data_IF_427383768899
#
_entry.id   IF_427383768899
#
_cell.length_a   1.000
_cell.length_b   1.000
_cell.length_c   1.000
_cell.angle_alpha   90.00
_cell.angle_beta   90.00
_cell.angle_gamma   90.00
#
_symmetry.space_group_name_H-M   'P 1'
#
loop_
_entity.id
_entity.type
_entity.pdbx_description
1 polymer ?
#
# COMPACT_ATOMS: atom_id res chain seq x y z
N UNK A 1 -3.86 29.86 -30.67
CA UNK A 1 -2.58 29.28 -29.64
C UNK A 1 -2.93 28.49 -28.55
N UNK A 2 -2.96 27.48 -29.15
CA UNK A 2 -3.00 25.96 -28.64
C UNK A 2 -2.83 26.02 -27.07
N UNK A 3 -3.63 25.98 -25.88
CA UNK A 3 -3.36 26.81 -24.30
C UNK A 3 -3.51 25.32 -23.59
N UNK A 4 -3.73 24.19 -24.13
CA UNK A 4 -2.95 23.41 -23.75
C UNK A 4 -1.80 22.76 -23.45
N UNK A 5 -1.26 22.03 -22.26
CA UNK A 5 -0.39 21.61 -21.90
C UNK A 5 0.21 20.49 -22.10
N UNK A 6 1.10 20.45 -23.20
CA UNK A 6 1.66 18.73 -24.08
C UNK A 6 2.33 17.59 -22.36
N UNK A 7 1.39 16.65 -22.77
CA UNK A 7 1.34 15.40 -22.35
C UNK A 7 2.10 15.40 -21.26
N UNK A 8 3.78 15.70 -22.17
CA UNK A 8 4.94 15.09 -21.43
C UNK A 8 5.67 15.97 -20.61
N UNK A 9 4.90 17.77 -20.50
CA UNK A 9 4.88 18.53 -19.74
C UNK A 9 4.15 18.20 -18.25
N UNK A 10 3.38 17.52 -18.25
CA UNK A 10 2.37 17.20 -17.31
C UNK A 10 2.66 15.79 -16.48
N UNK A 11 3.17 15.26 -17.66
CA UNK A 11 4.27 13.62 -16.80
C UNK A 11 5.38 14.08 -15.95
N UNK A 12 6.11 15.27 -16.56
CA UNK A 12 7.44 16.10 -15.52
C UNK A 12 7.21 16.63 -14.25
N UNK A 13 6.28 17.00 -14.45
CA UNK A 13 5.64 17.97 -13.34
C UNK A 13 4.77 16.95 -12.49
N UNK A 14 4.26 15.67 -12.79
CA UNK A 14 3.34 15.28 -11.88
C UNK A 14 4.84 14.25 -11.18
N UNK A 15 5.54 13.71 -11.77
CA UNK A 15 6.83 13.29 -11.64
C UNK A 15 7.81 13.77 -10.04
N UNK A 16 7.74 15.41 -10.50
CA UNK A 16 8.85 16.41 -9.52
C UNK A 16 7.68 16.81 -8.40
N UNK A 17 5.86 16.64 -8.56
CA UNK A 17 5.32 16.73 -6.72
C UNK A 17 5.94 15.91 -5.82
N UNK A 18 5.84 16.24 -4.49
CA UNK A 18 5.54 15.37 -3.19
C UNK A 18 5.06 13.84 -3.22
N UNK A 19 5.63 13.22 -2.88
CA UNK A 19 5.00 11.91 -3.02
C UNK A 19 3.68 11.47 -1.38
N UNK A 20 2.75 11.39 -1.57
CA UNK A 20 2.39 10.87 -0.46
C UNK A 20 2.71 9.56 0.25
N UNK A 21 3.18 9.85 1.65
CA UNK A 21 3.90 9.00 2.73
C UNK A 21 3.16 7.55 2.57
N UNK A 22 3.47 6.76 1.79
CA UNK A 22 2.87 5.08 1.87
C UNK A 22 3.86 4.73 2.43
N UNK A 23 3.37 3.52 3.65
CA UNK A 23 3.80 3.40 4.63
C UNK A 23 4.55 1.48 4.20
N UNK A 24 2.68 0.69 4.08
CA UNK A 24 2.72 -0.65 3.80
C UNK A 24 3.22 -0.71 1.94
N UNK A 25 2.89 0.04 1.17
CA UNK A 25 3.54 0.16 -0.53
C UNK A 25 4.87 -0.01 0.00
N UNK A 26 5.79 1.08 0.38
CA UNK A 26 7.04 1.04 1.13
C UNK A 26 7.50 0.10 1.53
N UNK A 27 6.60 -0.66 2.46
CA UNK A 27 7.58 -1.58 3.06
C UNK A 27 7.55 -2.87 2.46
N UNK A 28 6.45 -3.53 1.81
CA UNK A 28 6.20 -5.09 1.59
C UNK A 28 6.02 -5.14 -0.54
N UNK A 29 5.95 -3.43 -1.00
CA UNK A 29 5.86 -3.59 -2.23
C UNK A 29 6.62 -2.20 -2.96
N UNK A 30 8.33 -2.71 -3.03
CA UNK A 30 9.41 -1.49 -3.30
C UNK A 30 9.30 -1.53 -4.61
N UNK A 31 8.95 -2.45 -5.53
CA UNK A 31 9.33 -2.95 -6.91
C UNK A 31 8.41 -2.29 -7.73
N UNK A 32 8.59 -1.69 -8.86
CA UNK A 32 7.60 -1.60 -9.91
C UNK A 32 7.95 -2.32 -11.21
N UNK A 33 6.95 -2.36 -11.77
CA UNK A 33 6.62 -3.37 -13.29
C UNK A 33 5.60 -2.70 -13.57
N UNK A 34 6.19 -2.45 -14.73
CA UNK A 34 4.81 -2.39 -16.23
C UNK A 34 4.84 -3.27 -17.32
N UNK A 35 3.03 -3.48 -17.13
CA UNK A 35 2.62 -3.86 -18.51
C UNK A 35 2.42 -3.43 -19.37
N UNK A 36 2.76 -3.73 -19.87
CA UNK A 36 1.97 -3.26 -22.05
C UNK A 36 0.83 -3.71 -22.44
N UNK A 37 0.29 -5.03 -21.70
CA UNK A 37 -1.02 -5.54 -22.01
C UNK A 37 -2.17 -5.03 -21.27
N UNK A 38 -3.38 -4.60 -21.66
CA UNK A 38 -4.74 -4.98 -20.80
C UNK A 38 -4.60 -5.70 -19.75
N UNK A 39 -4.11 -7.01 -19.78
CA UNK A 39 -3.83 -7.50 -18.42
C UNK A 39 -2.59 -7.93 -17.63
N UNK A 40 -2.64 -7.75 -16.35
CA UNK A 40 -1.64 -8.35 -15.46
C UNK A 40 -1.43 -10.11 -15.33
N UNK A 41 -0.71 -10.67 -15.43
CA UNK A 41 -0.40 -11.67 -15.44
C UNK A 41 0.68 -12.06 -14.48
N UNK A 42 0.24 -12.77 -13.39
CA UNK A 42 1.37 -13.12 -12.12
C UNK A 42 1.23 -14.63 -11.74
N UNK A 43 2.22 -15.35 -11.29
CA UNK A 43 2.85 -16.70 -11.01
C UNK A 43 2.70 -16.74 -10.06
N UNK A 44 2.14 -17.48 -8.98
CA UNK A 44 2.42 -17.92 -7.61
C UNK A 44 3.41 -18.95 -7.82
N UNK A 45 4.88 -18.69 -7.12
CA UNK A 45 5.63 -19.62 -7.19
C UNK A 45 5.38 -20.22 -6.00
N UNK A 46 5.77 -21.78 -5.92
CA UNK A 46 5.48 -22.56 -4.53
C UNK A 46 6.88 -23.07 -4.69
N UNK A 47 7.86 -23.14 -3.43
CA UNK A 47 8.74 -23.88 -3.44
C UNK A 47 8.45 -25.22 -2.42
N UNK A 48 9.28 -26.26 -3.66
CA UNK A 48 9.17 -27.42 -3.08
C UNK A 48 10.16 -28.03 -1.97
N UNK A 49 9.97 -27.36 -0.40
CA UNK A 49 10.54 -28.12 0.91
C UNK A 49 11.16 -29.39 1.05
N UNK A 50 10.59 -30.44 0.11
CA UNK A 50 10.72 -31.47 0.29
C UNK A 50 12.21 -31.99 0.16
N UNK A 51 12.63 -32.72 1.02
CA UNK A 51 14.14 -33.48 1.24
C UNK A 51 14.00 -34.66 0.00
N UNK A 52 15.20 -34.56 -0.52
CA UNK A 52 15.40 -35.75 -1.44
C UNK A 52 15.44 -36.71 -0.95
N UNK A 53 14.67 -37.91 -1.58
CA UNK A 53 14.55 -39.56 -0.98
C UNK A 53 16.24 -39.68 -1.09
N UNK A 54 16.34 -40.92 -0.07
CA UNK A 54 17.89 -41.55 -0.10
C UNK A 54 17.22 -42.70 -1.25
N UNK A 55 17.80 -42.99 -1.97
CA UNK A 55 17.42 -44.59 -2.85
C UNK A 55 19.33 -45.53 -2.40
N UNK A 56 18.65 -46.20 -3.02
CA UNK A 56 19.74 -47.41 -2.94
C UNK A 56 20.96 -46.98 -4.41
N UNK A 57 22.22 -47.05 -4.12
CA UNK A 57 23.15 -46.80 -5.79
C UNK A 57 22.55 -47.79 -6.51
N UNK A 58 22.11 -49.13 -6.22
CA UNK A 58 21.55 -49.91 -7.20
C UNK A 58 20.57 -49.98 -8.06
N UNK A 59 19.73 -48.49 -7.50
CA UNK A 59 18.30 -48.74 -7.49
C UNK A 59 18.17 -47.20 -8.38
N UNK A 60 16.88 -47.49 -9.82
CA UNK A 60 16.84 -45.72 -10.43
C UNK A 60 16.65 -45.20 -9.50
N UNK A 61 16.62 -43.50 -9.48
CA UNK A 61 16.51 -42.54 -9.20
C UNK A 61 14.72 -41.88 -8.98
N UNK A 62 14.39 -42.18 -8.18
CA UNK A 62 12.90 -41.46 -8.04
C UNK A 62 12.69 -40.55 -8.68
N UNK A 63 11.69 -40.15 -9.86
CA UNK A 63 11.63 -39.21 -9.96
C UNK A 63 10.52 -38.48 -8.84
N UNK A 64 10.90 -37.40 -8.93
CA UNK A 64 10.45 -36.06 -7.83
C UNK A 64 9.33 -35.25 -9.06
N UNK A 65 8.13 -35.00 -8.93
CA UNK A 65 7.11 -34.17 -9.54
C UNK A 65 7.37 -32.71 -8.73
N UNK A 66 7.68 -31.74 -10.12
CA UNK A 66 7.86 -30.89 -9.89
C UNK A 66 6.62 -30.11 -9.67
N UNK A 67 6.53 -29.53 -8.75
CA UNK A 67 5.27 -27.96 -8.21
C UNK A 67 5.26 -27.05 -9.58
N UNK A 68 3.73 -27.26 -9.80
CA UNK A 68 3.00 -26.26 -10.96
C UNK A 68 3.23 -25.18 -10.52
N UNK A 69 3.75 -24.27 -11.25
CA UNK A 69 3.26 -22.67 -11.60
C UNK A 69 1.50 -22.45 -11.51
N UNK A 70 0.70 -21.51 -11.09
CA UNK A 70 -0.60 -21.51 -11.15
C UNK A 70 -0.52 -19.97 -12.02
N UNK A 71 -0.33 -19.58 -13.20
CA UNK A 71 -0.44 -18.03 -13.81
C UNK A 71 -2.54 -17.57 -13.63
N UNK A 72 -1.97 -16.89 -13.53
CA UNK A 72 -3.46 -15.55 -13.33
C UNK A 72 -3.42 -14.86 -13.94
N UNK A 73 -4.13 -14.47 -14.15
CA UNK A 73 -4.78 -12.90 -15.29
C UNK A 73 -5.43 -12.43 -14.55
N UNK A 74 -5.05 -10.81 -13.95
CA UNK A 74 -6.01 -10.00 -13.57
C UNK A 74 -6.24 -8.94 -14.94
N UNK A 75 -7.45 -8.05 -14.63
CA UNK A 75 -7.40 -6.67 -15.51
C UNK A 75 -7.27 -5.97 -14.49
N UNK A 76 -6.35 -4.59 -14.25
CA UNK A 76 -6.03 -3.83 -13.18
C UNK A 76 -7.81 -2.97 -13.79
N UNK A 77 -8.02 -2.59 -12.52
CA UNK A 77 -9.15 -1.72 -12.51
C UNK A 77 -8.35 -0.05 -12.69
N UNK A 78 -9.41 0.65 -13.56
CA UNK A 78 -8.76 1.98 -13.97
C UNK A 78 -8.90 3.37 -12.63
N UNK A 79 -7.97 3.83 -12.18
CA UNK A 79 -7.83 4.89 -11.53
C UNK A 79 -7.93 6.27 -12.16
N UNK A 80 -9.38 7.31 -12.46
CA UNK A 80 -9.51 8.53 -13.23
C UNK A 80 -9.84 9.84 -12.39
N UNK A 81 -9.50 9.55 -11.90
CA UNK A 81 -9.58 11.24 -10.87
C UNK A 81 -9.74 12.53 -12.24
N UNK A 82 -10.54 13.12 -12.03
CA UNK A 82 -10.85 14.89 -13.32
C UNK A 82 -11.26 15.31 -12.22
N UNK A 83 -10.81 16.82 -12.30
CA UNK A 83 -11.21 17.52 -11.71
C UNK A 83 -11.40 18.93 -12.95
N UNK A 84 -11.92 19.74 -12.28
CA UNK A 84 -11.83 21.20 -13.08
C UNK A 84 -11.37 22.09 -12.77
N UNK A 85 -10.59 22.92 -13.66
CA UNK A 85 -9.94 24.15 -13.36
C UNK A 85 -11.18 25.15 -13.37
N UNK A 86 -11.77 25.42 -12.32
CA UNK A 86 -12.40 26.83 -12.49
C UNK A 86 -12.21 27.94 -12.69
N UNK A 87 -12.55 28.70 -13.49
CA UNK A 87 -12.08 30.03 -14.22
C UNK A 87 -12.77 31.37 -13.44
N UNK A 88 -13.26 31.43 -12.49
CA UNK A 88 -13.42 32.16 -11.43
C UNK A 88 -11.83 32.07 -10.41
N UNK A 89 -11.60 31.30 -10.07
CA UNK A 89 -10.36 30.59 -9.14
C UNK A 89 -8.99 31.36 -9.67
N UNK A 90 -8.76 31.52 -11.45
CA UNK A 90 -7.80 32.50 -11.41
C UNK A 90 -7.67 33.74 -11.91
N UNK A 91 -9.01 34.41 -11.30
CA UNK A 91 -8.91 35.43 -10.79
C UNK A 91 -8.77 36.21 -9.44
N UNK A 92 -9.30 35.20 -8.66
CA UNK A 92 -8.99 34.85 -7.05
C UNK A 92 -7.62 35.14 -6.40
N UNK A 93 -6.81 35.70 -5.46
CA UNK A 93 -5.91 36.05 -5.56
C UNK A 93 -5.78 34.27 -4.07
N UNK A 94 -4.99 33.32 -4.29
CA UNK A 94 -4.86 32.19 -4.10
C UNK A 94 -3.98 32.40 -2.79
N UNK A 95 -4.81 31.42 -1.43
CA UNK A 95 -3.47 31.50 -0.06
C UNK A 95 -2.27 31.19 -0.13
N UNK A 96 -1.24 32.15 0.93
CA UNK A 96 -0.37 32.14 0.29
C UNK A 96 0.39 33.16 -0.60
N UNK A 97 -0.52 33.73 -1.08
CA UNK A 97 0.06 34.38 -2.41
C UNK A 97 0.34 36.17 -1.44
N UNK A 98 1.11 37.56 -1.48
CA UNK A 98 0.90 38.04 -1.04
C UNK A 98 -0.40 39.43 -0.85
N UNK A 99 -0.63 40.07 -0.58
CA UNK A 99 -1.25 40.82 -0.39
C UNK A 99 -1.57 42.04 -1.64
N UNK A 100 -2.48 42.12 -2.38
CA UNK A 100 -1.81 42.78 -3.88
C UNK A 100 -1.63 41.74 -4.81
N UNK A 101 -1.61 40.82 -4.97
CA UNK A 101 -1.64 39.64 -5.80
C UNK A 101 -0.34 39.59 -7.27
N UNK A 102 0.84 39.25 -6.49
CA UNK A 102 1.50 39.10 -7.53
C UNK A 102 1.87 38.05 -9.29
N UNK A 103 1.05 37.14 -8.85
CA UNK A 103 0.66 35.95 -9.88
C UNK A 103 -0.16 37.33 -11.37
N UNK A 104 0.35 36.56 -12.40
CA UNK A 104 -0.57 36.82 -13.03
C UNK A 104 -1.49 35.76 -13.22
N UNK A 105 -2.80 36.09 -13.61
CA UNK A 105 -3.58 35.39 -14.48
C UNK A 105 -3.39 33.64 -15.04
N UNK A 106 -2.66 33.31 -16.07
CA UNK A 106 -1.59 32.51 -16.51
C UNK A 106 -0.43 31.27 -15.24
N UNK A 107 0.01 32.33 -14.39
CA UNK A 107 0.55 31.66 -13.81
C UNK A 107 -0.09 31.72 -12.66
N UNK A 108 -1.52 31.40 -12.31
CA UNK A 108 -2.35 31.41 -11.42
C UNK A 108 -3.01 30.10 -11.65
N UNK A 109 -3.67 29.75 -12.71
CA UNK A 109 -4.19 28.76 -13.81
C UNK A 109 -2.73 27.97 -13.71
N UNK A 110 -1.47 28.08 -14.06
CA UNK A 110 -0.57 26.74 -13.89
C UNK A 110 -0.60 26.51 -12.41
N UNK A 111 -0.39 27.33 -11.51
CA UNK A 111 -0.32 26.71 -10.15
C UNK A 111 -1.83 26.06 -9.55
N UNK A 112 -2.76 25.99 -10.10
CA UNK A 112 -4.20 25.42 -10.29
C UNK A 112 -3.85 23.99 -10.62
N UNK A 113 -3.56 24.02 -11.80
CA UNK A 113 -3.08 22.71 -12.10
C UNK A 113 -2.15 21.88 -11.39
N UNK A 114 -0.99 22.28 -11.41
CA UNK A 114 -0.35 21.61 -10.42
C UNK A 114 -0.85 21.10 -9.21
N UNK A 115 -1.48 22.07 -8.55
CA UNK A 115 -2.21 21.19 -7.21
C UNK A 115 -3.06 20.45 -7.19
N UNK A 116 -3.92 20.44 -8.66
CA UNK A 116 -4.88 19.25 -8.79
C UNK A 116 -4.09 17.78 -9.35
N UNK A 117 -2.81 17.85 -9.70
CA UNK A 117 -1.85 17.36 -10.00
C UNK A 117 -1.63 16.30 -9.20
N UNK A 118 -1.33 17.29 -7.79
CA UNK A 118 -0.92 16.89 -6.57
C UNK A 118 -1.82 16.26 -5.65
N UNK A 119 -2.89 16.46 -5.66
CA UNK A 119 -3.66 15.66 -5.18
C UNK A 119 -4.87 14.56 -6.01
N UNK A 120 -4.30 14.72 -7.42
CA UNK A 120 -4.75 13.00 -8.41
C UNK A 120 -3.62 12.22 -7.32
N UNK A 121 -2.08 12.47 -7.79
CA UNK A 121 -1.28 11.55 -7.19
C UNK A 121 -1.47 11.09 -5.96
N UNK A 122 -1.67 11.99 -4.64
CA UNK A 122 -1.79 11.64 -3.72
C UNK A 122 -3.47 10.81 -3.32
N UNK A 123 -4.63 10.73 -4.23
CA UNK A 123 -5.73 10.21 -4.24
C UNK A 123 -5.25 8.74 -4.84
N UNK A 124 -4.74 8.36 -6.05
CA UNK A 124 -3.68 7.59 -6.52
C UNK A 124 -3.45 6.26 -5.63
N UNK A 125 -2.38 7.16 -4.96
CA UNK A 125 -1.51 6.62 -4.06
C UNK A 125 -2.22 6.14 -2.57
N UNK A 126 -2.91 6.65 -2.24
CA UNK A 126 -3.90 6.25 -0.81
C UNK A 126 -4.33 5.20 -1.49
N UNK A 127 -4.92 4.85 -2.83
CA UNK A 127 -5.68 3.78 -2.77
C UNK A 127 -5.02 2.51 -2.83
N UNK A 128 -3.78 2.90 -3.73
CA UNK A 128 -2.42 1.92 -3.70
C UNK A 128 -2.35 1.43 -2.27
N UNK A 129 -2.27 2.12 -1.14
CA UNK A 129 -1.97 2.02 0.26
C UNK A 129 -3.04 1.22 0.83
N UNK A 130 -4.07 1.66 0.32
CA UNK A 130 -5.42 0.81 0.69
C UNK A 130 -5.33 -0.71 0.06
N UNK A 131 -5.24 -0.87 -0.93
CA UNK A 131 -4.97 -2.06 -1.38
C UNK A 131 -4.10 -3.33 -1.05
N UNK A 132 -2.86 -2.56 -0.50
CA UNK A 132 -1.79 -3.02 -0.12
C UNK A 132 -1.94 -3.86 1.29
N UNK A 133 -3.23 -2.95 2.17
CA UNK A 133 -3.34 -3.32 3.43
C UNK A 133 -4.34 -4.09 3.27
N UNK A 134 -5.41 -4.57 1.84
CA UNK A 134 -6.09 -5.55 1.78
C UNK A 134 -5.63 -6.86 1.58
N UNK A 135 -3.89 -6.65 0.92
CA UNK A 135 -3.14 -7.94 0.81
C UNK A 135 -3.14 -8.44 1.71
N UNK A 136 -2.15 -7.79 2.93
CA UNK A 136 -1.56 -7.81 3.72
C UNK A 136 -2.88 -8.46 4.90
N UNK A 137 -3.90 -7.69 5.12
CA UNK A 137 -4.69 -8.09 5.85
C UNK A 137 -5.65 -9.57 5.17
N UNK A 138 -5.86 -9.97 4.13
CA UNK A 138 -6.81 -10.86 3.72
C UNK A 138 -6.10 -11.86 2.68
N UNK A 139 -5.03 -11.83 1.99
CA UNK A 139 -4.65 -12.30 0.92
C UNK A 139 -5.52 -12.11 -0.21
N UNK A 140 -5.95 -10.83 -0.49
CA UNK A 140 -7.40 -10.57 -1.66
C UNK A 140 -7.39 -8.78 -1.31
N UNK A 141 -7.86 -8.87 -2.90
CA UNK A 141 -7.80 -6.93 -3.13
C UNK A 141 -9.32 -7.30 -3.83
N UNK A 142 -10.65 -6.44 -3.20
CA UNK A 142 -11.36 -6.18 -3.24
C UNK A 142 -11.39 -4.82 -4.23
N UNK A 143 -11.90 -5.17 -5.87
CA UNK A 143 -12.02 -3.49 -6.45
C UNK A 143 -13.38 -3.34 -6.89
N UNK A 144 -13.78 -2.62 -6.62
CA UNK A 144 -15.61 -2.09 -6.48
C UNK A 144 -15.66 -0.72 -7.31
N UNK A 145 -16.49 -0.46 -7.81
CA UNK A 145 -16.77 1.94 -8.22
C UNK A 145 -18.19 1.63 -8.60
N UNK A 146 -18.50 2.62 -8.56
CA UNK A 146 -20.04 3.37 -8.84
C UNK A 146 -20.13 2.46 -10.60
N UNK A 147 -19.47 2.39 -11.44
CA UNK A 147 -19.60 2.10 -12.51
C UNK A 147 -18.89 0.57 -13.07
N UNK A 148 -18.25 0.49 -12.13
CA UNK A 148 -17.34 -1.22 -12.34
C UNK A 148 -17.96 -2.16 -11.70
N UNK A 149 -17.98 -3.63 -12.16
CA UNK A 149 -18.29 -4.50 -11.51
C UNK A 149 -17.30 -5.06 -10.63
N UNK A 150 -17.92 -5.17 -9.12
CA UNK A 150 -16.92 -5.73 -8.11
C UNK A 150 -16.35 -7.03 -8.56
N UNK A 151 -15.28 -6.81 -8.45
CA UNK A 151 -13.84 -8.05 -8.63
C UNK A 151 -13.47 -8.12 -7.55
N UNK A 152 -12.67 -9.46 -7.20
CA UNK A 152 -11.85 -10.14 -6.43
C UNK A 152 -10.56 -10.28 -7.04
N UNK A 153 -9.61 -10.01 -6.47
CA UNK A 153 -8.21 -10.78 -6.72
C UNK A 153 -7.69 -11.49 -5.89
N UNK A 154 -7.82 -12.45 -5.45
CA UNK A 154 -7.48 -13.35 -5.26
C UNK A 154 -5.39 -13.88 -5.24
N UNK A 155 -4.75 -13.83 -4.18
CA UNK A 155 -3.19 -13.84 -4.57
C UNK A 155 -3.41 -15.31 -3.68
N UNK A 156 -4.05 -15.88 -3.24
CA UNK A 156 -3.97 -17.19 -2.56
C UNK A 156 -2.99 -17.48 -1.52
N UNK A 157 -3.07 -16.42 -0.90
CA UNK A 157 -2.14 -16.33 0.79
C UNK A 157 -3.11 -17.67 1.68
N UNK A 158 -2.28 -18.49 2.29
CA UNK A 158 -2.83 -19.60 3.33
C UNK A 158 -3.76 -19.17 4.31
N UNK A 159 -4.91 -19.83 4.14
CA UNK A 159 -5.96 -19.44 5.22
C UNK A 159 -5.40 -19.80 6.73
N UNK A 160 -4.10 -20.58 7.00
CA UNK A 160 -3.53 -20.41 8.20
C UNK A 160 -2.67 -18.86 8.49
N UNK A 161 -2.68 -18.07 7.46
CA UNK A 161 -1.91 -16.89 7.70
C UNK A 161 -2.89 -15.68 8.30
N UNK A 162 -4.13 -15.67 8.44
CA UNK A 162 -5.26 -15.20 8.78
C UNK A 162 -5.57 -15.50 9.91
N UNK A 163 -5.39 -15.18 11.10
CA UNK A 163 -5.49 -15.48 12.79
C UNK A 163 -6.04 -14.61 13.46
N UNK A 164 -6.96 -15.28 14.29
CA UNK A 164 -8.07 -14.37 15.49
C UNK A 164 -7.93 -15.01 16.86
N UNK A 165 -6.86 -14.23 18.09
CA UNK A 165 -6.89 -14.95 18.86
C UNK A 165 -8.44 -14.51 19.65
N UNK A 166 -8.53 -15.48 20.94
CA UNK A 166 -9.85 -16.16 20.87
C UNK A 166 -9.74 -16.25 22.48
N UNK A 167 -10.94 -15.68 23.28
CA UNK A 167 -11.17 -16.07 24.73
C UNK A 167 -9.88 -15.21 25.62
N UNK A 168 -9.61 -16.48 26.09
CA UNK A 168 -8.24 -15.64 27.49
C UNK A 168 -6.86 -15.70 25.97
N UNK A 169 -7.03 -15.88 25.50
CA UNK A 169 -5.53 -15.65 24.44
C UNK A 169 -5.43 -14.04 23.77
N UNK A 170 -6.94 -13.59 24.39
CA UNK A 170 -6.55 -12.23 23.90
C UNK A 170 -5.47 -11.59 24.34
N UNK A 171 -5.03 -10.60 23.59
CA UNK A 171 -3.91 -9.41 24.26
C UNK A 171 -4.44 -8.64 25.13
N UNK A 172 -6.24 -8.47 24.97
CA UNK A 172 -7.19 -7.34 26.44
C UNK A 172 -6.71 -8.22 27.91
N UNK A 173 -6.85 -9.54 27.63
CA UNK A 173 -6.89 -10.35 29.05
C UNK A 173 -5.36 -10.38 29.10
N UNK A 174 -5.06 -10.00 30.58
CA UNK A 174 -3.88 -10.68 31.56
C UNK A 174 -3.17 -11.45 31.66
N UNK A 175 -3.84 -12.64 31.08
CA UNK A 175 -3.18 -14.07 31.00
C UNK A 175 -2.43 -14.35 29.72
N UNK A 176 -3.35 -13.18 28.63
CA UNK A 176 -2.35 -13.13 27.79
C UNK A 176 -0.81 -13.70 27.32
N UNK A 177 0.04 -13.99 26.83
CA UNK A 177 1.49 -13.76 26.40
C UNK A 177 1.60 -13.82 25.08
N UNK A 178 1.85 -12.56 25.01
CA UNK A 178 2.20 -11.80 23.20
C UNK A 178 4.06 -12.32 22.51
N UNK A 179 4.70 -12.31 23.48
CA UNK A 179 5.80 -13.03 22.84
C UNK A 179 5.63 -14.10 22.73
N UNK A 180 4.79 -15.55 23.40
CA UNK A 180 4.85 -16.51 22.90
C UNK A 180 4.17 -16.71 21.77
N UNK A 181 2.54 -15.88 21.68
CA UNK A 181 2.36 -15.85 20.69
C UNK A 181 2.97 -15.12 18.96
N UNK A 182 3.89 -14.13 19.28
CA UNK A 182 5.03 -14.01 18.46
C UNK A 182 5.64 -14.80 17.96
N UNK A 183 6.41 -16.04 18.88
CA UNK A 183 7.24 -16.42 18.19
C UNK A 183 6.58 -18.18 17.71
N UNK A 184 5.34 -18.11 18.18
CA UNK A 184 4.76 -19.25 17.24
C UNK A 184 4.16 -18.64 16.29
N UNK A 185 4.00 -17.35 15.93
CA UNK A 185 3.85 -17.13 14.75
C UNK A 185 5.23 -16.73 14.00
N UNK A 186 6.41 -17.05 14.18
CA UNK A 186 7.69 -16.67 13.28
C UNK A 186 7.97 -18.80 12.97
N UNK A 187 7.28 -19.16 14.13
CA UNK A 187 7.64 -21.03 13.75
C UNK A 187 6.57 -20.99 12.84
N UNK A 188 5.03 -20.68 12.68
CA UNK A 188 4.25 -20.73 11.62
C UNK A 188 4.58 -20.02 10.40
N UNK A 189 5.27 -19.23 10.13
CA UNK A 189 5.83 -18.36 8.75
C UNK A 189 6.34 -19.29 7.78
N UNK A 190 6.28 -18.79 6.62
CA UNK A 190 6.96 -19.79 5.38
C UNK A 190 8.32 -18.71 5.36
N UNK A 191 8.29 -17.50 5.67
CA UNK A 191 9.32 -16.71 5.97
C UNK A 191 9.54 -15.51 7.44
N UNK A 192 11.16 -15.63 7.71
CA UNK A 192 11.34 -14.98 8.66
C UNK A 192 10.44 -13.20 9.04
N UNK A 193 10.15 -13.31 9.82
CA UNK A 193 9.36 -12.09 10.57
C UNK A 193 10.22 -11.50 10.91
N UNK A 194 10.50 -9.93 10.36
CA UNK A 194 11.57 -9.19 10.47
C UNK A 194 10.59 -7.83 11.35
N UNK A 195 9.33 -7.91 11.01
CA UNK A 195 8.66 -6.68 11.41
C UNK A 195 7.07 -6.89 11.67
N UNK A 196 6.84 -6.29 12.70
CA UNK A 196 5.51 -6.21 13.68
C UNK A 196 4.81 -4.75 13.33
N UNK A 197 4.11 -5.22 12.82
CA UNK A 197 2.72 -3.69 12.21
C UNK A 197 1.81 -3.92 12.77
N UNK A 198 1.39 -2.84 14.08
CA UNK A 198 -0.06 -2.91 14.70
C UNK A 198 -0.50 -1.68 14.58
N UNK A 199 -1.65 -1.71 14.91
CA UNK A 199 -2.78 -0.60 14.99
C UNK A 199 -2.87 -0.16 16.45
N UNK A 200 -2.94 1.29 16.84
CA UNK A 200 -3.04 1.28 18.41
C UNK A 200 -3.38 0.85 18.98
N UNK A 201 -4.38 0.56 19.12
CA UNK A 201 -5.50 -0.25 20.33
C UNK A 201 -4.29 -1.94 20.23
N UNK A 202 -3.74 -2.49 19.04
CA UNK A 202 -3.08 -3.56 19.56
C UNK A 202 -1.91 -3.37 20.38
N UNK A 203 -1.15 -2.32 19.53
CA UNK A 203 0.22 -2.07 20.45
C UNK A 203 -0.10 -1.21 21.83
N UNK A 204 -0.96 -0.91 21.87
CA UNK A 204 -1.59 -0.34 23.87
C UNK A 204 -1.70 -1.56 24.08
N UNK A 205 -2.17 -2.50 23.88
CA UNK A 205 -2.49 -3.78 24.81
C UNK A 205 -1.36 -4.95 24.55
N UNK A 206 -0.43 -4.72 23.56
CA UNK A 206 0.99 -5.53 23.51
C UNK A 206 1.82 -4.84 24.40
N UNK A 207 2.22 -3.55 24.41
CA UNK A 207 2.70 -2.44 25.96
C UNK A 207 2.78 -3.00 27.18
N UNK A 208 0.93 -3.18 27.33
CA UNK A 208 0.76 -3.71 28.90
C UNK A 208 1.28 -4.70 29.98
N UNK A 209 2.26 -5.52 28.70
CA UNK A 209 2.59 -6.25 29.51
C UNK A 209 4.00 -6.36 29.71
N UNK A 210 4.35 -6.87 31.52
CA UNK A 210 6.06 -5.65 31.90
C UNK A 210 6.69 -6.78 30.70
N UNK A 211 6.64 -8.14 30.19
CA UNK A 211 7.91 -9.29 29.45
C UNK A 211 8.24 -8.21 28.36
N UNK A 212 7.05 -7.81 27.52
CA UNK A 212 7.07 -6.95 26.33
C UNK A 212 8.36 -5.92 26.97
N UNK A 213 7.37 -4.64 27.82
CA UNK A 213 8.53 -3.61 27.78
C UNK A 213 9.95 -3.35 28.59
N UNK A 214 10.20 -4.93 29.10
CA UNK A 214 11.54 -5.11 29.57
C UNK A 214 12.48 -5.59 28.13
N UNK A 215 11.93 -6.42 26.98
CA UNK A 215 12.73 -6.58 25.48
C UNK A 215 12.70 -5.81 24.98
N UNK A 216 11.41 -4.48 24.50
CA UNK A 216 11.56 -3.54 24.43
C UNK A 216 12.50 -2.59 23.91
N UNK A 217 13.32 -2.71 22.87
CA UNK A 217 14.86 -1.83 23.10
C UNK A 217 14.68 -0.42 21.48
N UNK A 218 14.25 0.88 22.65
CA UNK A 218 14.02 2.06 21.77
C UNK A 218 15.39 2.23 21.47
N UNK A 219 16.52 1.83 21.81
CA UNK A 219 17.59 2.67 21.83
C UNK A 219 18.09 3.08 20.89
N UNK A 220 17.73 2.15 19.35
CA UNK A 220 17.98 2.35 18.37
C UNK A 220 17.32 3.59 17.67
N UNK A 221 16.66 4.75 18.13
CA UNK A 221 16.35 6.18 17.79
C UNK A 221 16.96 7.01 19.18
N UNK A 222 18.34 6.96 19.06
CA UNK A 222 19.02 7.61 20.41
C UNK A 222 18.53 8.96 20.98
N UNK A 223 16.98 9.25 20.44
CA UNK A 223 16.65 10.31 21.20
C UNK A 223 15.48 10.24 22.22
N UNK A 224 15.97 9.97 23.20
CA UNK A 224 15.64 10.06 24.77
C UNK A 224 14.47 9.08 24.50
N UNK A 225 13.99 9.01 26.44
CA UNK A 225 13.05 8.85 27.11
C UNK A 225 11.67 8.93 26.53
N UNK A 226 11.22 9.62 25.86
CA UNK A 226 10.22 10.38 25.20
C UNK A 226 9.58 10.06 24.34
N UNK A 227 9.83 8.66 23.56
CA UNK A 227 9.04 7.93 22.72
C UNK A 227 8.04 7.01 23.30
N UNK A 228 8.04 7.03 24.19
CA UNK A 228 7.19 6.28 25.12
C UNK A 228 5.37 7.38 25.41
N UNK A 229 5.59 8.37 24.72
CA UNK A 229 4.73 9.78 24.71
C UNK A 229 3.76 9.31 23.99
N UNK A 230 2.60 9.98 23.94
CA UNK A 230 1.33 9.72 23.22
C UNK A 230 2.08 10.05 21.48
N UNK A 231 1.21 9.21 20.89
CA UNK A 231 1.32 9.03 19.26
C UNK A 231 0.88 10.44 18.51
N UNK A 232 1.90 11.10 18.07
CA UNK A 232 2.10 12.88 17.96
C UNK A 232 1.08 13.35 16.68
N UNK A 233 0.42 11.68 15.99
CA UNK A 233 -0.40 11.99 14.57
C UNK A 233 0.48 11.80 13.47
N UNK A 234 0.98 11.26 13.55
CA UNK A 234 2.16 10.66 12.82
C UNK A 234 1.58 9.74 11.64
N UNK A 235 1.70 9.10 10.57
CA UNK A 235 0.95 8.02 9.76
C UNK A 235 1.60 6.47 10.54
N UNK A 236 2.70 6.62 10.37
CA UNK A 236 3.21 5.27 11.45
C UNK A 236 4.30 5.71 12.13
N UNK A 237 4.54 4.83 13.45
CA UNK A 237 5.86 5.86 13.95
C UNK A 237 6.99 4.20 14.49
N UNK A 238 7.50 4.14 14.16
CA UNK A 238 8.65 3.10 14.95
C UNK A 238 8.87 3.32 16.04
N UNK A 239 8.30 1.82 17.03
CA UNK A 239 8.35 1.80 18.96
C UNK A 239 9.72 1.56 19.19
N UNK A 240 10.11 0.24 18.19
CA UNK A 240 11.54 -0.30 19.05
C UNK A 240 12.07 -1.54 18.39
N UNK A 241 12.53 -1.93 18.57
CA UNK A 241 13.07 -3.61 18.26
C UNK A 241 12.73 -4.70 19.55
N UNK A 242 12.16 -5.95 19.47
CA UNK A 242 12.18 -7.05 20.35
C UNK A 242 13.51 -7.65 19.78
N UNK A 243 14.09 -7.80 20.96
CA UNK A 243 15.46 -8.90 20.58
C UNK A 243 16.08 -8.12 19.96
N UNK A 244 16.85 -8.80 18.91
CA UNK A 244 17.89 -8.44 17.62
C UNK A 244 17.45 -7.97 16.68
N UNK A 245 16.45 -7.90 15.50
CA UNK A 245 15.76 -8.43 14.49
C UNK A 245 14.41 -8.03 14.54
N UNK A 246 13.55 -7.99 15.55
CA UNK A 246 11.96 -8.05 15.02
C UNK A 246 11.72 -5.84 15.36
N UNK A 247 11.48 -5.64 14.13
CA UNK A 247 10.98 -4.01 14.31
C UNK A 247 9.41 -4.12 14.74
N UNK A 248 9.05 -2.88 15.77
CA UNK A 248 7.72 -2.92 15.81
C UNK A 248 7.27 -1.41 15.64
N UNK A 249 6.74 -1.38 15.08
CA UNK A 249 5.73 0.06 14.53
C UNK A 249 4.49 -0.30 14.63
N UNK A 250 3.74 1.22 14.87
CA UNK A 250 2.84 1.68 14.88
C UNK A 250 2.10 2.45 13.62
N UNK A 251 1.22 1.82 13.15
CA UNK A 251 0.59 2.47 11.82
C UNK A 251 -1.01 3.21 12.10
N UNK A 252 -1.04 3.98 11.54
CA UNK A 252 -2.14 4.89 12.02
C UNK A 252 -3.14 5.59 10.54
N UNK A 253 -3.18 4.88 9.54
CA UNK A 253 -3.03 5.37 7.97
C UNK A 253 -4.23 5.20 8.04
N UNK A 254 -4.97 6.25 7.29
CA UNK A 254 -6.48 6.23 6.78
C UNK A 254 -6.74 6.92 5.77
N UNK A 255 -7.81 6.46 5.28
CA UNK A 255 -8.40 7.41 4.46
C UNK A 255 -10.06 7.96 4.87
N UNK A 256 -10.95 8.99 4.08
CA UNK A 256 -12.16 9.36 3.98
C UNK A 256 -12.92 8.83 3.35
N UNK A 257 -14.12 8.12 3.49
CA UNK A 257 -15.10 7.84 2.74
C UNK A 257 -16.22 8.94 2.33
N UNK A 258 -17.43 8.14 1.16
CA UNK A 258 -17.81 9.96 0.77
C UNK A 258 -18.90 10.51 1.89
N UNK A 259 -18.97 9.93 3.28
CA UNK A 259 -19.20 10.37 4.00
C UNK A 259 -18.74 11.57 4.81
N UNK A 260 -17.23 11.61 4.20
CA UNK A 260 -16.25 12.19 5.02
C UNK A 260 -16.05 11.87 6.40
N UNK A 261 -16.18 10.15 6.48
CA UNK A 261 -15.81 9.57 7.95
C UNK A 261 -14.47 9.16 7.79
N UNK A 262 -13.67 8.74 8.69
CA UNK A 262 -12.28 8.56 9.06
C UNK A 262 -12.14 6.55 8.76
N UNK A 263 -11.87 6.23 8.06
CA UNK A 263 -11.73 4.82 8.15
C UNK A 263 -10.44 4.89 8.25
N UNK A 264 -9.60 4.00 8.91
CA UNK A 264 -8.52 2.94 9.14
C UNK A 264 -7.81 2.46 8.22
N UNK A 265 -6.55 1.99 7.71
CA UNK A 265 -6.35 0.99 6.56
C UNK A 265 -6.19 -0.34 7.43
N UNK A 266 -5.71 -0.21 8.78
CA UNK A 266 -5.59 -1.79 10.02
C UNK A 266 -7.16 -1.83 10.69
N UNK A 267 -7.80 -2.56 10.57
CA UNK A 267 -8.97 -2.23 11.42
C UNK A 267 -7.97 -2.05 13.13
N UNK A 268 -9.09 -2.06 13.88
CA UNK A 268 -8.48 -2.02 15.55
C UNK A 268 -8.41 -3.61 16.34
N UNK A 269 -7.25 -3.21 16.85
CA UNK A 269 -6.47 -4.66 17.12
C UNK A 269 -5.80 -5.86 16.04
N UNK A 270 -5.71 -5.32 15.22
CA UNK A 270 -5.18 -5.62 14.06
C UNK A 270 -3.47 -5.77 14.23
N UNK A 271 -3.13 -6.65 14.02
CA UNK A 271 -1.04 -6.98 13.95
C UNK A 271 -0.93 -7.51 12.27
N UNK A 272 0.54 -7.01 11.41
CA UNK A 272 0.61 -7.61 10.55
C UNK A 272 1.85 -8.11 10.77
N UNK A 273 2.40 -9.83 11.00
CA UNK A 273 3.51 -9.80 11.07
C UNK A 273 4.41 -10.42 9.86
N UNK A 274 5.62 -10.25 9.36
CA UNK A 274 6.20 -9.86 7.95
C UNK A 274 7.34 -9.40 7.92
N UNK A 275 7.71 -9.53 7.05
CA UNK A 275 9.42 -9.13 6.39
C UNK A 275 8.78 -8.79 4.65
N UNK A 276 10.30 -8.31 4.06
CA UNK A 276 10.64 -8.04 2.82
C UNK A 276 10.29 -9.17 2.03
N UNK A 277 10.61 -10.24 2.67
CA UNK A 277 10.47 -11.37 1.96
C UNK A 277 8.86 -11.40 0.95
N UNK A 278 7.99 -11.01 1.59
CA UNK A 278 6.84 -10.63 0.47
C UNK A 278 6.94 -10.37 -0.41
N UNK A 279 8.28 -9.57 -1.18
CA UNK A 279 8.96 -8.89 -1.98
C UNK A 279 7.99 -8.74 -2.66
N UNK A 280 6.84 -7.74 -2.88
CA UNK A 280 5.78 -7.29 -3.53
C UNK A 280 6.52 -6.30 -4.56
N UNK A 281 5.46 -6.12 -5.56
CA UNK A 281 5.77 -5.06 -6.52
C UNK A 281 4.26 -4.51 -7.06
N UNK A 282 4.67 -2.93 -7.37
CA UNK A 282 3.64 -2.75 -7.84
C UNK A 282 3.80 -2.59 -9.05
N UNK A 283 2.36 -3.02 -9.70
CA UNK A 283 2.34 -3.15 -11.17
C UNK A 283 1.57 -2.33 -11.69
N UNK A 284 1.58 -2.11 -13.02
CA UNK A 284 0.73 -0.59 -13.92
C UNK A 284 0.50 -1.11 -14.99
N UNK A 285 -0.85 -1.97 -15.16
CA UNK A 285 -1.48 -1.89 -16.76
C UNK A 285 -1.10 -1.00 -17.70
N UNK A 286 -1.10 -1.06 -18.98
CA UNK A 286 -1.67 -0.34 -19.88
C UNK A 286 -2.49 1.01 -20.35
N UNK A 287 -2.21 2.08 -19.80
CA UNK A 287 -3.17 3.56 -20.08
C UNK A 287 -4.00 3.35 -21.97
N UNK A 288 -5.19 3.11 -21.57
CA UNK A 288 -5.88 2.96 -22.46
C UNK A 288 -6.57 4.21 -23.29
N UNK A 289 -5.70 4.91 -23.80
CA UNK A 289 -5.88 6.90 -24.09
C UNK A 289 -4.99 6.55 -25.17
N UNK A 290 -5.20 6.86 -26.36
CA UNK A 290 -4.65 7.31 -28.35
C UNK A 290 -3.63 8.13 -27.46
N UNK A 291 -3.77 9.53 -26.77
CA UNK A 291 -2.95 9.62 -26.45
C UNK A 291 -1.26 9.61 -25.26
N UNK A 292 -2.01 8.54 -24.69
CA UNK A 292 -0.62 8.04 -24.11
C UNK A 292 -0.07 7.01 -25.14
N UNK A 293 -0.45 6.73 -25.98
CA UNK A 293 0.36 5.80 -27.47
C UNK A 293 -0.19 4.44 -27.02
N UNK A 294 -1.18 4.35 -26.04
CA UNK A 294 -1.65 3.06 -25.32
C UNK A 294 -0.40 2.19 -24.52
N UNK A 295 0.42 2.97 -24.00
CA UNK A 295 1.93 2.59 -23.07
C UNK A 295 1.37 2.28 -21.57
N UNK A 296 2.28 1.62 -21.00
CA UNK A 296 2.27 1.47 -19.82
C UNK A 296 2.45 2.30 -19.11
N UNK A 297 2.00 3.37 -17.96
CA UNK A 297 2.59 4.06 -17.14
C UNK A 297 2.24 4.02 -15.77
N UNK A 298 2.99 4.35 -14.90
CA UNK A 298 2.37 4.56 -13.80
C UNK A 298 1.27 5.51 -13.44
N UNK A 299 0.92 6.92 -14.25
CA UNK A 299 0.21 8.10 -14.24
C UNK A 299 0.44 8.81 -15.07
N UNK A 300 -0.51 9.11 -15.72
CA UNK A 300 -1.06 9.35 -17.25
C UNK A 300 -1.85 10.94 -17.10
N UNK A 301 -1.29 12.18 -16.79
CA UNK A 301 -1.92 13.05 -16.71
C UNK A 301 -2.35 13.66 -18.42
N UNK A 302 -3.59 14.33 -18.49
CA UNK A 302 -3.79 14.97 -19.71
C UNK A 302 -5.13 16.11 -19.38
N UNK A 303 -4.93 17.36 -20.22
CA UNK A 303 -5.81 18.16 -20.21
C UNK A 303 -6.13 18.38 -21.24
N UNK A 304 -7.46 19.03 -21.07
CA UNK A 304 -8.34 19.80 -22.26
C UNK A 304 -9.35 20.36 -21.94
N UNK A 305 -9.82 21.85 -23.40
CA UNK A 305 -10.58 22.70 -22.70
C UNK A 305 -11.91 22.48 -23.82
N UNK A 306 -13.14 22.12 -23.16
CA UNK A 306 -14.47 21.84 -24.26
C UNK A 306 -14.29 23.78 -24.34
N UNK A 307 -15.37 23.75 -25.47
CA UNK A 307 -15.23 24.98 -26.45
C UNK A 307 -16.67 25.13 -26.08
N UNK A 308 -17.92 24.96 -25.37
CA UNK A 308 -19.08 25.12 -24.79
C UNK A 308 -19.20 24.43 -24.04
N UNK A 309 -19.95 24.69 -22.47
CA UNK A 309 -18.96 25.87 -21.88
C UNK A 309 -17.16 26.02 -21.79
N UNK A 310 -16.43 27.15 -21.99
CA UNK A 310 -15.29 26.46 -22.60
C UNK A 310 -15.04 26.61 -20.55
N UNK A 311 -14.62 25.61 -20.54
CA UNK A 311 -14.11 24.43 -18.93
C UNK A 311 -12.66 24.06 -19.17
N UNK A 312 -11.83 23.95 -18.36
CA UNK A 312 -10.42 22.85 -18.40
C UNK A 312 -10.85 22.03 -17.87
N UNK A 313 -10.35 21.30 -17.97
CA UNK A 313 -10.57 19.43 -17.29
C UNK A 313 -8.96 19.29 -17.39
N UNK A 314 -8.38 18.57 -16.35
CA UNK A 314 -7.77 17.60 -15.90
C UNK A 314 -8.02 16.58 -15.14
N UNK A 315 -7.41 15.60 -16.00
CA UNK A 315 -7.06 14.02 -15.27
C UNK A 315 -6.25 13.46 -15.33
N UNK A 316 -6.28 12.47 -14.18
CA UNK A 316 -4.99 11.58 -14.63
C UNK A 316 -5.57 10.01 -14.38
N UNK A 317 -5.05 9.48 -15.28
CA UNK A 317 -4.92 8.01 -15.39
C UNK A 317 -3.92 7.37 -15.00
N UNK A 318 -4.56 5.82 -14.32
CA UNK A 318 -3.61 5.14 -14.01
C UNK A 318 -4.22 3.51 -13.38
N UNK A 319 -3.55 2.76 -13.57
CA UNK A 319 -4.22 1.22 -13.59
C UNK A 319 -3.41 0.40 -12.80
N UNK A 320 -3.39 0.56 -11.65
CA UNK A 320 -2.31 0.02 -10.24
C UNK A 320 -2.49 -1.59 -9.96
N UNK A 321 -2.08 -2.01 -9.69
CA UNK A 321 -2.34 -3.33 -8.82
C UNK A 321 -0.85 -3.81 -8.26
N UNK A 322 -0.80 -3.79 -6.35
CA UNK A 322 0.10 -4.53 -6.24
C UNK A 322 0.12 -5.48 -5.80
N UNK A 323 1.49 -6.33 -6.30
CA UNK A 323 1.09 -7.46 -5.90
C UNK A 323 2.33 -8.36 -5.15
N UNK A 324 1.68 -9.32 -4.39
CA UNK A 324 2.74 -9.65 -3.48
C UNK A 324 3.43 -11.08 -4.38
N UNK A 325 4.87 -11.40 -4.49
CA UNK A 325 5.38 -12.10 -5.19
C UNK A 325 5.25 -13.59 -4.26
N UNK A 326 5.35 -13.33 -2.78
CA UNK A 326 5.27 -14.68 -1.84
C UNK A 326 4.15 -14.06 -0.64
N UNK A 327 2.69 -14.19 -0.94
CA UNK A 327 1.78 -13.90 -0.33
C UNK A 327 1.35 -14.77 0.57
N UNK A 328 2.44 -15.45 1.48
CA UNK A 328 2.88 -16.16 2.84
C UNK A 328 3.56 -15.99 3.77
N UNK A 329 4.32 -15.08 3.34
CA UNK A 329 5.56 -14.54 3.98
C UNK A 329 5.04 -13.12 4.75
N UNK A 330 3.02 -12.85 4.91
CA UNK A 330 2.87 -12.08 5.95
C UNK A 330 1.93 -12.75 6.60
N UNK A 331 1.65 -12.66 7.87
CA UNK A 331 0.31 -13.21 8.66
C UNK A 331 -0.39 -11.90 9.12
N UNK A 332 -1.85 -11.93 9.17
CA UNK A 332 -2.60 -10.84 9.45
C UNK A 332 -3.58 -11.34 10.95
N UNK A 333 -3.21 -10.92 12.39
CA UNK A 333 -3.56 -11.56 13.16
C UNK A 333 -4.59 -10.45 14.12
N UNK A 334 -5.52 -10.76 14.09
CA UNK A 334 -6.67 -10.05 15.33
C UNK A 334 -6.44 -10.35 16.99
N UNK A 335 -6.36 -9.78 17.62
CA UNK A 335 -5.61 -9.80 19.05
C UNK A 335 -6.23 -9.48 20.26
N UNK A 336 -7.98 -8.81 19.64
CA UNK A 336 -8.59 -8.43 20.66
C UNK A 336 -9.68 -8.48 20.11
#
# INVERSE_FOLDING_TARGET
MDRNYDTDTLVEVIGGLEPFETFLLSLFFPGVITFETSSISFDKVSEDMRLAPFVSPLVAGKVMKQLGSEMRTFKPAYLKPKDVVDPERVFVRRPGEQIGGTLSPEQRRNAIIADILADHRKRILRRMEHMAAQILLTGKVVVEGEDYPTQEVDFYRSPGNTLALTGATRWSESTAKPLDDVESWAAQAEAPITTLIMDRHAYRNFVRFEEVQKLLDGRRNSRSELETGPDTGRLYSYKGTLGSDLEVWVYSGYYRDEAKQKIPFLPPNTVIAGSAAVDGVRAYGAIIDSSAGYRAMEMFPKNWINQDPAVEYVMTQSAPLPIPRHPDAALAITVA
#
